data_IF_420787022436
#
_entry.id   IF_420787022436
#
_cell.length_a   1.000
_cell.length_b   1.000
_cell.length_c   1.000
_cell.angle_alpha   90.00
_cell.angle_beta   90.00
_cell.angle_gamma   90.00
#
_symmetry.space_group_name_H-M   'P 1'
#
loop_
_entity.id
_entity.type
_entity.pdbx_description
1 polymer ?
#
# COMPACT_ATOMS: atom_id res chain seq x y z
N UNK A 1 59.71 108.29 11.28
CA UNK A 1 59.14 108.70 9.89
C UNK A 1 58.83 107.55 9.03
N UNK A 2 58.33 106.57 9.91
CA UNK A 2 57.74 104.92 9.51
C UNK A 2 56.97 104.29 9.99
N UNK A 3 56.30 105.32 10.00
CA UNK A 3 54.23 104.77 10.78
C UNK A 3 53.23 105.01 9.47
N UNK A 4 53.54 105.59 8.41
CA UNK A 4 52.46 106.50 7.94
C UNK A 4 52.85 105.27 6.23
N UNK A 5 53.43 104.21 5.90
CA UNK A 5 53.76 103.71 4.95
C UNK A 5 52.19 102.25 4.86
N UNK A 6 52.84 101.50 6.67
CA UNK A 6 52.63 100.80 7.40
C UNK A 6 50.59 100.51 6.91
N UNK A 7 50.20 101.72 7.55
CA UNK A 7 48.77 102.14 7.78
C UNK A 7 47.96 102.42 6.62
N UNK A 8 48.73 102.55 4.91
CA UNK A 8 48.64 102.63 3.57
C UNK A 8 48.41 101.16 3.26
N UNK A 9 48.74 100.37 3.51
CA UNK A 9 49.05 98.75 2.76
C UNK A 9 48.15 98.20 3.82
N UNK A 10 47.80 98.37 5.17
CA UNK A 10 46.69 97.71 5.77
C UNK A 10 45.06 98.06 5.11
N UNK A 11 45.05 99.54 4.66
CA UNK A 11 43.87 100.02 4.29
C UNK A 11 43.51 98.68 2.98
N UNK A 12 44.91 99.03 2.19
CA UNK A 12 45.11 97.86 1.01
C UNK A 12 44.34 96.70 1.00
N UNK A 13 45.64 95.98 2.11
CA UNK A 13 44.93 94.59 1.98
C UNK A 13 43.46 94.58 3.20
N UNK A 14 42.97 95.39 3.91
CA UNK A 14 41.00 95.02 4.68
C UNK A 14 40.30 95.15 3.48
N UNK A 15 40.80 96.26 2.22
CA UNK A 15 40.20 96.62 1.12
C UNK A 15 40.16 95.07 0.06
N UNK A 16 41.05 94.78 0.21
CA UNK A 16 41.39 93.47 -0.61
C UNK A 16 40.77 92.32 0.04
N UNK A 17 41.02 92.12 1.16
CA UNK A 17 40.12 91.28 2.14
C UNK A 17 38.40 91.20 2.39
N UNK A 18 37.84 91.86 2.08
CA UNK A 18 36.70 92.76 1.89
C UNK A 18 36.09 92.82 0.69
N UNK A 19 36.39 92.85 -0.18
CA UNK A 19 36.38 92.28 -1.73
C UNK A 19 36.22 91.24 -1.91
N UNK A 20 37.39 90.41 -1.56
CA UNK A 20 37.35 89.04 -1.32
C UNK A 20 36.14 88.26 -0.68
N UNK A 21 35.60 88.73 0.58
CA UNK A 21 34.78 88.41 1.47
C UNK A 21 33.56 88.55 1.20
N UNK A 22 32.92 89.63 -0.06
CA UNK A 22 32.12 89.40 -0.37
C UNK A 22 32.14 88.92 -1.79
N UNK A 23 32.94 88.91 -2.79
CA UNK A 23 33.34 87.82 -3.75
C UNK A 23 32.62 86.16 -3.31
N UNK A 24 32.90 85.59 -1.72
CA UNK A 24 33.08 84.26 -1.33
C UNK A 24 31.59 84.37 -0.80
N UNK A 25 30.90 85.40 -0.50
CA UNK A 25 29.62 85.39 -0.16
C UNK A 25 28.75 85.44 -1.60
N UNK A 26 28.72 85.69 -2.31
CA UNK A 26 28.21 85.74 -3.97
C UNK A 26 28.05 84.10 -4.39
N UNK A 27 29.90 84.08 -4.26
CA UNK A 27 30.05 82.34 -4.88
C UNK A 27 29.17 81.28 -4.02
N UNK A 28 28.75 81.58 -2.31
CA UNK A 28 28.14 80.30 -1.77
C UNK A 28 26.82 80.31 -2.46
N UNK A 29 26.07 80.78 -3.45
CA UNK A 29 24.95 80.12 -3.86
C UNK A 29 25.37 79.23 -5.06
N UNK A 30 25.39 77.82 -4.27
CA UNK A 30 25.84 76.56 -5.15
C UNK A 30 24.28 75.88 -5.05
N UNK A 31 23.79 76.36 -6.36
CA UNK A 31 22.07 75.18 -6.96
C UNK A 31 21.36 75.32 -5.66
N UNK A 32 20.71 75.55 -5.09
CA UNK A 32 19.56 75.55 -4.14
C UNK A 32 18.32 74.57 -5.24
N UNK A 33 18.43 74.06 -6.14
CA UNK A 33 17.86 73.63 -7.10
C UNK A 33 18.29 71.62 -7.00
N UNK A 34 19.22 72.00 -6.67
CA UNK A 34 19.70 69.93 -6.63
C UNK A 34 18.80 69.12 -6.76
N UNK A 35 17.79 69.26 -5.69
CA UNK A 35 16.59 68.47 -5.66
C UNK A 35 15.65 68.46 -6.79
N UNK A 36 15.41 69.55 -7.55
CA UNK A 36 14.02 69.48 -8.69
C UNK A 36 14.59 68.93 -9.67
N UNK A 37 15.95 68.17 -9.59
CA UNK A 37 16.48 67.17 -10.43
C UNK A 37 15.91 65.64 -10.13
N UNK A 38 15.69 65.50 -9.23
CA UNK A 38 15.10 64.55 -8.64
C UNK A 38 13.53 64.62 -8.64
N UNK A 39 12.85 65.60 -9.04
CA UNK A 39 11.38 65.61 -9.26
C UNK A 39 11.01 66.01 -10.24
N UNK A 40 12.33 65.64 -11.84
CA UNK A 40 11.49 66.04 -12.94
C UNK A 40 10.84 65.06 -13.95
N UNK A 41 10.59 63.70 -12.89
CA UNK A 41 9.64 62.79 -13.51
C UNK A 41 8.32 62.56 -12.66
N UNK A 42 7.83 63.60 -11.76
CA UNK A 42 6.52 63.56 -11.15
C UNK A 42 6.74 62.20 -9.76
N UNK A 43 5.79 62.41 -8.86
CA UNK A 43 5.95 61.52 -7.96
C UNK A 43 5.38 60.06 -8.38
N UNK A 44 6.16 59.11 -8.21
CA UNK A 44 6.15 57.41 -8.39
C UNK A 44 5.16 57.46 -7.94
N UNK A 45 4.01 57.19 -8.30
CA UNK A 45 2.68 56.52 -7.86
C UNK A 45 2.75 54.94 -7.82
N UNK A 46 2.36 53.94 -6.90
CA UNK A 46 2.26 52.79 -6.88
C UNK A 46 0.85 52.24 -6.47
N UNK A 47 0.68 50.88 -6.98
CA UNK A 47 -0.66 50.16 -6.78
C UNK A 47 -0.59 49.82 -5.38
N UNK A 48 -1.68 49.37 -4.79
CA UNK A 48 -1.42 48.90 -2.90
C UNK A 48 -1.02 47.51 -3.35
N UNK A 49 0.32 47.29 -2.52
CA UNK A 49 0.74 45.96 -2.45
C UNK A 49 0.19 44.59 -2.38
N UNK A 50 0.20 43.37 -2.67
CA UNK A 50 -0.72 42.67 -2.23
C UNK A 50 0.12 42.03 -0.86
N UNK A 51 -0.88 42.01 0.07
CA UNK A 51 -0.58 41.60 1.87
C UNK A 51 -0.01 40.69 2.01
N UNK A 52 -0.07 39.34 1.13
CA UNK A 52 0.63 38.04 1.22
C UNK A 52 0.33 37.60 0.08
N UNK A 53 1.00 36.64 0.04
CA UNK A 53 1.29 36.00 -0.98
C UNK A 53 1.55 34.13 -0.50
N UNK A 54 0.90 33.20 -1.24
CA UNK A 54 1.49 32.04 -0.76
C UNK A 54 1.35 30.88 -2.30
N UNK A 55 2.65 30.16 -2.57
CA UNK A 55 2.66 29.33 -3.69
C UNK A 55 2.24 27.88 -3.34
N UNK A 56 1.38 27.43 -3.93
CA UNK A 56 0.88 26.26 -3.18
C UNK A 56 1.30 24.96 -4.81
N UNK A 57 2.12 24.05 -4.58
CA UNK A 57 2.79 23.51 -5.52
C UNK A 57 2.02 22.20 -5.98
N UNK A 58 2.14 21.97 -7.45
CA UNK A 58 1.17 21.43 -8.44
C UNK A 58 2.50 20.30 -9.53
N UNK A 59 1.74 19.18 -10.28
CA UNK A 59 1.83 19.22 -11.25
C UNK A 59 2.51 19.71 -12.26
N UNK A 60 3.59 20.45 -13.03
CA UNK A 60 3.78 20.74 -13.91
C UNK A 60 3.32 22.37 -13.98
N UNK A 61 2.77 23.04 -12.71
CA UNK A 61 1.98 23.96 -12.62
C UNK A 61 2.11 24.57 -11.04
N UNK A 62 2.04 25.78 -10.76
CA UNK A 62 2.07 26.72 -9.46
C UNK A 62 0.50 27.44 -9.47
N UNK A 63 -0.09 27.05 -8.29
CA UNK A 63 -1.18 28.22 -7.95
C UNK A 63 -0.81 29.18 -6.98
N UNK A 64 -0.85 30.51 -7.47
CA UNK A 64 -0.74 31.43 -6.72
C UNK A 64 -1.93 31.51 -5.48
N UNK A 65 -2.32 32.11 -4.06
CA UNK A 65 -3.01 32.40 -3.36
C UNK A 65 -2.35 33.83 -2.90
N UNK A 66 -3.58 34.76 -3.32
CA UNK A 66 -2.95 36.22 -3.25
C UNK A 66 -3.75 36.84 -2.67
N UNK A 67 -3.48 37.22 -1.08
CA UNK A 67 -3.91 37.95 -0.20
C UNK A 67 -3.90 39.74 -0.54
N UNK A 68 -5.07 40.23 -1.07
CA UNK A 68 -5.10 41.91 -1.88
C UNK A 68 -5.08 42.54 -0.50
N UNK A 69 -4.11 43.45 -0.50
CA UNK A 69 -4.47 45.26 -0.03
C UNK A 69 -5.38 45.83 0.14
N UNK A 70 -5.66 46.84 0.71
CA UNK A 70 -6.50 47.79 1.00
C UNK A 70 -7.17 48.64 -0.33
N UNK A 71 -5.76 48.38 -1.57
CA UNK A 71 -6.00 49.32 -2.42
C UNK A 71 -7.55 49.06 -3.35
N UNK A 72 -8.59 49.67 -3.43
CA UNK A 72 -9.84 49.40 -4.10
C UNK A 72 -9.14 49.75 -6.21
N UNK A 73 -7.99 50.32 -6.20
CA UNK A 73 -8.36 50.19 -7.53
C UNK A 73 -7.39 49.42 -8.44
N UNK A 74 -6.54 47.95 -7.34
CA UNK A 74 -5.94 47.04 -7.92
C UNK A 74 -7.11 46.01 -8.72
N UNK A 75 -7.08 46.03 -9.73
CA UNK A 75 -7.60 45.36 -10.66
C UNK A 75 -6.56 44.51 -11.58
N UNK A 76 -5.23 43.94 -11.94
CA UNK A 76 -4.47 43.11 -12.60
C UNK A 76 -3.14 42.18 -11.13
N UNK A 77 -3.16 41.08 -11.62
CA UNK A 77 -1.84 40.65 -11.04
C UNK A 77 -1.06 40.21 -12.33
N UNK A 78 0.02 40.45 -11.64
CA UNK A 78 1.62 40.14 -12.86
C UNK A 78 1.98 39.13 -11.98
N UNK A 79 2.67 38.41 -13.03
CA UNK A 79 3.92 37.38 -11.78
C UNK A 79 4.87 37.10 -12.95
N UNK A 80 6.06 37.26 -12.71
CA UNK A 80 7.39 37.01 -13.54
C UNK A 80 8.29 35.73 -12.68
N UNK A 81 8.81 35.34 -13.57
CA UNK A 81 9.90 34.07 -12.70
C UNK A 81 11.29 34.53 -14.19
N UNK A 82 12.08 33.33 -13.53
CA UNK A 82 13.52 33.26 -14.79
C UNK A 82 13.93 34.43 -14.92
N UNK A 83 14.49 35.26 -13.94
CA UNK A 83 14.62 36.98 -14.08
C UNK A 83 13.86 37.62 -14.67
N UNK A 84 12.82 37.58 -14.40
CA UNK A 84 11.48 38.12 -15.45
C UNK A 84 11.35 38.03 -17.07
N UNK A 85 12.56 36.74 -17.65
CA UNK A 85 12.16 36.66 -19.02
C UNK A 85 10.95 35.91 -19.15
N UNK A 86 10.02 35.45 -18.23
CA UNK A 86 8.70 34.83 -18.52
C UNK A 86 7.80 35.51 -17.34
N UNK A 87 6.74 35.54 -17.61
CA UNK A 87 5.81 35.93 -17.00
C UNK A 87 4.67 35.61 -17.39
N UNK A 88 3.26 36.07 -16.44
CA UNK A 88 1.56 35.70 -16.27
C UNK A 88 1.05 36.79 -16.08
N UNK A 89 -0.23 36.96 -16.33
CA UNK A 89 -1.04 38.38 -15.81
C UNK A 89 -2.58 37.54 -15.59
N UNK A 90 -2.82 38.18 -14.92
CA UNK A 90 -4.42 37.63 -14.35
C UNK A 90 -5.56 38.90 -14.23
N UNK A 91 -6.47 39.03 -14.53
CA UNK A 91 -7.03 40.48 -14.45
C UNK A 91 -8.45 39.47 -13.32
N UNK A 92 -8.94 40.77 -12.52
CA UNK A 92 -9.64 40.99 -11.59
C UNK A 92 -10.70 41.55 -11.70
N UNK A 93 -11.99 40.55 -11.95
CA UNK A 93 -13.10 41.12 -12.07
C UNK A 93 -14.01 41.67 -10.83
N UNK A 94 -15.01 42.28 -11.28
CA UNK A 94 -15.92 42.89 -10.02
C UNK A 94 -16.53 40.71 -9.84
N UNK A 95 -17.00 40.66 -8.48
CA UNK A 95 -17.50 39.66 -7.68
C UNK A 95 -16.46 38.39 -7.40
N UNK A 96 -15.36 38.73 -7.66
CA UNK A 96 -14.17 37.53 -7.04
C UNK A 96 -14.22 38.52 -5.75
N UNK A 97 -14.15 37.36 -4.73
CA UNK A 97 -14.33 37.87 -3.17
C UNK A 97 -12.91 38.93 -3.57
N UNK A 98 -13.04 39.84 -3.38
CA UNK A 98 -11.49 41.16 -3.29
C UNK A 98 -10.44 41.06 -2.55
N UNK A 99 -10.36 39.72 -1.71
CA UNK A 99 -9.62 39.98 -0.25
C UNK A 99 -8.97 38.60 -1.00
N UNK A 100 -9.45 37.84 -1.80
CA UNK A 100 -8.07 36.54 -2.08
C UNK A 100 -8.11 36.63 -3.41
N UNK A 101 -7.23 36.43 -4.29
CA UNK A 101 -6.95 35.63 -5.90
C UNK A 101 -6.56 34.80 -6.30
N UNK A 102 -6.54 33.64 -6.84
CA UNK A 102 -6.45 32.52 -7.09
C UNK A 102 -5.98 32.24 -8.63
N UNK A 103 -4.46 32.37 -8.64
CA UNK A 103 -3.53 32.26 -9.99
C UNK A 103 -3.07 31.13 -10.52
N UNK A 104 -3.42 30.46 -11.69
CA UNK A 104 -2.33 29.10 -11.88
C UNK A 104 -1.38 29.63 -12.87
N UNK A 105 0.02 29.43 -12.75
CA UNK A 105 0.83 29.04 -13.59
C UNK A 105 0.99 27.92 -14.01
N UNK A 106 0.83 27.76 -15.51
CA UNK A 106 0.69 26.12 -16.05
C UNK A 106 2.18 25.69 -16.81
N UNK A 107 2.01 25.00 -17.20
CA UNK A 107 3.41 24.62 -17.94
C UNK A 107 4.96 24.73 -17.83
N UNK A 108 4.98 24.38 -15.97
CA UNK A 108 6.46 25.00 -15.06
C UNK A 108 6.86 23.24 -15.74
N UNK A 109 8.44 23.24 -15.33
CA UNK A 109 9.30 22.22 -15.99
C UNK A 109 9.52 22.01 -14.58
N UNK A 110 9.52 20.45 -13.62
CA UNK A 110 9.60 20.83 -12.84
C UNK A 110 10.92 21.43 -11.61
N UNK A 111 10.86 21.76 -10.54
CA UNK A 111 11.94 22.40 -9.68
C UNK A 111 11.41 23.80 -9.27
N UNK A 112 12.46 24.58 -8.94
CA UNK A 112 12.32 25.56 -7.38
C UNK A 112 11.68 26.79 -8.44
N UNK A 113 10.71 27.19 -8.27
CA UNK A 113 10.59 28.99 -8.89
C UNK A 113 10.76 30.17 -7.68
N UNK A 114 11.45 31.22 -7.96
CA UNK A 114 11.22 32.34 -7.59
C UNK A 114 9.98 33.23 -8.33
N UNK A 115 9.11 32.98 -7.69
CA UNK A 115 8.25 34.37 -8.26
C UNK A 115 8.13 35.73 -7.85
N UNK A 116 7.99 36.59 -8.58
CA UNK A 116 7.97 38.22 -8.43
C UNK A 116 6.81 38.18 -8.70
N UNK A 117 5.97 38.75 -7.70
CA UNK A 117 4.46 38.76 -7.79
C UNK A 117 4.26 40.69 -7.58
N UNK A 118 3.12 41.15 -8.29
CA UNK A 118 2.93 42.64 -8.71
C UNK A 118 1.42 42.68 -8.48
N UNK A 119 0.55 43.70 -8.20
CA UNK A 119 -0.39 44.27 -8.24
C UNK A 119 -0.55 45.43 -9.32
N UNK A 120 -1.65 45.34 -10.23
CA UNK A 120 -1.60 46.34 -10.82
C UNK A 120 -2.76 47.28 -10.63
N UNK A 121 -2.86 48.94 -10.80
CA UNK A 121 -4.41 49.63 -10.41
C UNK A 121 -5.03 49.69 -11.97
N UNK A 122 -6.14 50.61 -11.38
CA UNK A 122 -6.47 50.86 -12.90
C UNK A 122 -5.54 51.87 -13.76
N UNK A 123 -5.19 52.73 -13.22
CA UNK A 123 -3.70 53.72 -14.55
C UNK A 123 -2.89 53.01 -14.52
N UNK A 124 -2.36 51.57 -14.15
CA UNK A 124 -1.23 50.55 -15.03
C UNK A 124 -0.34 51.02 -13.97
N UNK A 125 0.11 51.71 -13.22
CA UNK A 125 0.99 51.77 -11.79
C UNK A 125 1.05 50.14 -11.18
N UNK A 126 2.39 49.85 -11.11
CA UNK A 126 2.55 48.10 -10.71
C UNK A 126 3.31 48.49 -8.89
N UNK A 127 2.98 47.81 -8.22
CA UNK A 127 2.84 47.46 -6.89
C UNK A 127 4.79 47.47 -6.61
N UNK A 128 5.02 47.80 -5.04
CA UNK A 128 6.37 46.92 -4.73
C UNK A 128 6.17 45.51 -4.92
N UNK A 129 7.30 44.96 -4.87
CA UNK A 129 7.20 43.55 -5.43
C UNK A 129 7.27 42.81 -4.05
N UNK A 130 5.97 41.21 -4.45
CA UNK A 130 6.20 40.41 -3.21
C UNK A 130 6.89 39.00 -3.94
N UNK A 131 7.85 38.73 -3.40
CA UNK A 131 8.70 37.34 -3.78
C UNK A 131 8.38 36.32 -2.88
N UNK A 132 7.71 35.61 -3.80
CA UNK A 132 7.24 33.80 -2.85
C UNK A 132 8.31 32.89 -3.81
N UNK A 133 8.83 31.49 -3.12
CA UNK A 133 8.82 31.00 -3.65
C UNK A 133 8.26 29.63 -3.80
N UNK A 134 8.36 28.92 -5.05
CA UNK A 134 7.10 27.57 -5.05
C UNK A 134 7.87 26.82 -5.70
N UNK A 135 7.63 25.41 -5.48
CA UNK A 135 7.80 23.85 -6.20
C UNK A 135 7.25 23.68 -7.23
N UNK A 136 7.23 23.04 -8.24
CA UNK A 136 6.58 22.62 -9.07
C UNK A 136 7.02 20.97 -9.40
N UNK A 137 6.33 20.08 -9.33
CA UNK A 137 6.53 18.75 -9.09
C UNK A 137 6.27 18.09 -10.54
N UNK A 138 6.71 16.79 -10.36
CA UNK A 138 6.66 15.90 -12.18
C UNK A 138 7.00 14.70 -12.35
N UNK A 139 7.42 14.51 -13.36
CA UNK A 139 8.04 12.98 -13.64
C UNK A 139 9.01 12.09 -12.67
N UNK A 140 10.06 13.31 -12.30
CA UNK A 140 11.07 13.20 -11.48
C UNK A 140 10.32 12.45 -10.24
N UNK A 141 9.45 13.24 -9.54
CA UNK A 141 9.17 13.30 -8.50
C UNK A 141 8.38 11.89 -8.34
N UNK A 142 7.04 11.84 -8.97
CA UNK A 142 6.72 10.40 -9.71
C UNK A 142 7.60 9.58 -9.70
N UNK A 143 8.60 9.37 -10.27
CA UNK A 143 9.31 8.30 -10.15
C UNK A 143 10.03 7.67 -8.95
N UNK A 144 10.14 8.76 -8.24
CA UNK A 144 10.32 8.64 -6.71
C UNK A 144 9.36 7.86 -5.81
N UNK A 145 8.28 7.53 -5.62
CA UNK A 145 7.07 7.31 -5.29
C UNK A 145 7.24 5.70 -5.35
N UNK A 146 6.52 5.12 -4.58
CA UNK A 146 6.27 3.85 -4.89
C UNK A 146 4.89 3.48 -3.44
N UNK A 147 4.53 2.80 -3.83
CA UNK A 147 3.12 1.84 -3.43
C UNK A 147 3.34 1.69 -1.79
N UNK A 148 2.23 1.81 -0.65
CA UNK A 148 2.27 1.55 0.77
C UNK A 148 2.65 -0.12 0.45
N UNK A 149 3.77 -1.00 0.83
CA UNK A 149 3.91 -2.13 1.05
C UNK A 149 2.94 -2.84 1.50
N UNK A 150 2.08 -4.08 0.77
CA UNK A 150 1.51 -4.79 1.60
C UNK A 150 2.57 -5.58 2.22
N UNK A 151 2.05 -6.09 3.11
CA UNK A 151 3.10 -7.30 4.05
C UNK A 151 2.59 -8.82 3.94
N UNK A 152 0.86 -8.78 3.98
CA UNK A 152 0.31 -10.36 4.37
C UNK A 152 -0.59 -10.34 3.55
N UNK A 153 -1.31 -11.52 2.74
CA UNK A 153 -2.92 -10.99 2.46
C UNK A 153 -2.75 -12.74 3.37
N UNK A 154 -3.92 -12.19 4.26
CA UNK A 154 -4.76 -13.51 5.18
C UNK A 154 -6.35 -13.71 5.07
N UNK A 155 -6.43 -14.73 5.95
CA UNK A 155 -7.94 -14.72 6.32
C UNK A 155 -8.37 -15.02 7.74
N UNK A 156 -9.61 -13.97 8.09
CA UNK A 156 -10.21 -14.40 9.22
C UNK A 156 -10.85 -15.53 9.54
N UNK A 157 -10.98 -15.76 10.83
CA UNK A 157 -11.64 -17.98 11.00
C UNK A 157 -12.77 -17.68 10.17
N UNK A 158 -13.60 -16.60 10.00
CA UNK A 158 -14.95 -16.37 9.28
C UNK A 158 -14.27 -16.27 7.57
N UNK A 159 -13.29 -16.34 7.52
CA UNK A 159 -13.27 -15.97 5.59
C UNK A 159 -13.21 -14.79 5.24
N UNK A 160 -12.82 -13.75 6.14
CA UNK A 160 -12.66 -12.61 5.46
C UNK A 160 -11.62 -12.41 4.92
N UNK A 161 -10.95 -11.76 3.70
CA UNK A 161 -9.51 -11.21 3.26
C UNK A 161 -9.17 -10.52 4.11
N UNK A 162 -7.87 -10.85 4.77
CA UNK A 162 -7.23 -9.70 5.86
C UNK A 162 -5.84 -8.97 5.12
N UNK A 163 -6.19 -7.86 4.59
CA UNK A 163 -4.83 -7.43 3.94
C UNK A 163 -4.23 -6.44 5.18
N UNK A 164 -2.92 -6.69 5.56
CA UNK A 164 -1.98 -6.53 6.39
C UNK A 164 -0.70 -5.38 5.60
N UNK A 165 -0.96 -4.21 6.00
CA UNK A 165 0.01 -3.22 5.18
C UNK A 165 1.04 -2.82 6.63
N UNK A 166 1.83 -2.54 5.57
CA UNK A 166 3.38 -1.81 6.53
C UNK A 166 3.08 -0.39 6.80
N UNK A 167 4.01 -0.07 7.45
CA UNK A 167 3.97 1.89 7.61
C UNK A 167 3.66 2.48 6.26
N UNK A 168 2.84 3.31 6.24
CA UNK A 168 3.05 4.04 5.20
C UNK A 168 3.68 5.00 5.11
N UNK A 169 4.66 5.09 3.91
CA UNK A 169 5.68 6.50 3.29
C UNK A 169 5.19 7.60 4.00
N UNK A 170 6.55 8.29 3.78
CA UNK A 170 6.09 9.99 4.27
C UNK A 170 5.33 10.53 2.78
N UNK A 171 4.23 11.95 3.27
CA UNK A 171 3.21 12.25 2.14
C UNK A 171 2.22 11.24 1.96
N UNK A 172 2.08 10.57 2.18
CA UNK A 172 0.96 9.61 1.75
C UNK A 172 -0.45 10.21 2.46
N UNK A 173 -1.36 10.13 1.58
CA UNK A 173 -2.37 10.74 1.80
C UNK A 173 -3.48 9.58 2.17
N UNK A 174 -3.51 8.68 1.64
CA UNK A 174 -4.55 7.44 1.66
C UNK A 174 -3.83 6.15 0.38
N UNK A 175 -3.97 4.76 0.69
CA UNK A 175 -3.81 3.99 0.13
C UNK A 175 -5.35 3.60 -0.93
N UNK A 176 -5.87 3.25 -1.99
CA UNK A 176 -7.40 3.10 -2.76
C UNK A 176 -6.47 1.66 -3.17
N UNK A 177 -7.42 0.36 -2.97
CA UNK A 177 -7.99 -0.78 -2.78
C UNK A 177 -9.18 -1.25 -3.91
N UNK A 178 -8.99 -1.44 -5.14
CA UNK A 178 -10.05 -2.15 -5.92
C UNK A 178 -10.18 -3.38 -6.01
N UNK A 179 -10.92 -3.90 -5.89
CA UNK A 179 -11.12 -5.72 -5.98
C UNK A 179 -12.52 -5.84 -6.76
N UNK A 180 -12.34 -7.03 -7.22
CA UNK A 180 -13.86 -7.70 -7.86
C UNK A 180 -14.84 -8.60 -6.29
N UNK A 181 -16.06 -8.21 -6.23
CA UNK A 181 -16.59 -8.59 -5.39
C UNK A 181 -17.64 -10.33 -5.91
N UNK A 182 -18.46 -10.37 -5.11
CA UNK A 182 -18.83 -11.90 -5.69
C UNK A 182 -20.06 -11.89 -6.51
N UNK A 183 -20.50 -10.46 -6.82
CA UNK A 183 -21.16 -9.85 -8.39
C UNK A 183 -20.97 -9.70 -9.00
N UNK A 184 -19.62 -9.69 -9.46
CA UNK A 184 -18.72 -9.22 -10.24
C UNK A 184 -18.13 -7.90 -10.62
N UNK A 185 -18.82 -7.01 -9.39
CA UNK A 185 -18.89 -5.54 -9.43
C UNK A 185 -17.60 -5.06 -8.93
N UNK A 186 -17.00 -4.08 -9.63
CA UNK A 186 -15.46 -3.67 -9.10
C UNK A 186 -15.87 -2.59 -8.07
N UNK A 187 -15.43 -2.91 -6.67
CA UNK A 187 -15.50 -2.14 -5.58
C UNK A 187 -13.85 -1.41 -5.14
N UNK A 188 -14.12 -0.43 -4.20
CA UNK A 188 -12.96 0.45 -4.35
C UNK A 188 -13.30 1.16 -3.04
N UNK A 189 -11.74 0.92 -1.77
CA UNK A 189 -12.00 1.45 -0.45
C UNK A 189 -10.69 2.18 -0.50
N UNK A 190 -10.67 3.11 0.51
CA UNK A 190 -9.50 3.91 0.96
C UNK A 190 -9.54 3.50 1.97
N UNK A 191 -7.85 3.22 2.49
CA UNK A 191 -7.06 2.51 3.54
C UNK A 191 -6.06 4.08 3.97
N UNK A 192 -7.08 4.18 5.25
CA UNK A 192 -5.70 5.04 5.95
C UNK A 192 -4.45 5.23 5.85
N UNK A 193 -3.93 6.15 6.00
CA UNK A 193 -1.96 5.73 6.29
C UNK A 193 -1.71 5.08 8.35
N UNK A 194 -2.96 5.48 8.88
CA UNK A 194 -2.35 4.49 10.01
C UNK A 194 -3.97 3.66 10.54
N UNK A 195 -3.95 3.14 9.06
CA UNK A 195 -4.58 1.44 9.14
C UNK A 195 -3.63 0.63 8.68
N UNK A 196 -3.60 -0.59 9.47
CA UNK A 196 -2.66 -1.58 9.56
C UNK A 196 -3.33 -3.12 8.58
N UNK A 197 -4.51 -2.69 9.13
CA UNK A 197 -5.35 -4.38 8.79
C UNK A 197 -6.66 -3.82 7.93
N UNK A 198 -6.93 -4.18 6.69
CA UNK A 198 -8.01 -3.78 6.05
C UNK A 198 -9.15 -5.25 5.86
N UNK A 199 -10.36 -5.31 6.69
CA UNK A 199 -10.89 -6.72 6.20
C UNK A 199 -12.10 -6.50 5.58
N UNK A 200 -12.33 -7.62 4.07
CA UNK A 200 -12.98 -7.78 3.12
C UNK A 200 -14.29 -8.94 3.15
N UNK A 201 -14.86 -8.74 3.17
CA UNK A 201 -16.27 -9.68 3.52
C UNK A 201 -16.27 -10.22 2.07
N UNK A 202 -16.55 -9.64 1.21
CA UNK A 202 -17.49 -9.66 -0.12
C UNK A 202 -16.27 -9.24 -1.29
N UNK A 203 -15.62 -10.72 -1.09
CA UNK A 203 -14.57 -10.61 -2.16
C UNK A 203 -14.65 -11.82 -3.43
N UNK A 204 -14.41 -11.97 -4.25
CA UNK A 204 -14.05 -13.01 -5.75
C UNK A 204 -12.72 -13.81 -5.18
N UNK A 205 -13.02 -14.99 -5.01
CA UNK A 205 -11.95 -15.93 -4.49
C UNK A 205 -11.01 -16.30 -6.00
N UNK A 206 -9.91 -15.79 -5.63
CA UNK A 206 -9.37 -16.08 -6.96
C UNK A 206 -8.59 -14.99 -7.85
N UNK A 207 -9.60 -13.89 -7.68
CA UNK A 207 -9.01 -12.14 -8.01
C UNK A 207 -8.04 -12.13 -7.96
N UNK A 208 -7.56 -10.81 -8.57
CA UNK A 208 -6.45 -9.66 -8.04
C UNK A 208 -7.59 -8.70 -7.16
N UNK A 209 -6.63 -8.65 -6.77
CA UNK A 209 -6.50 -6.69 -5.98
C UNK A 209 -5.54 -6.40 -7.08
N UNK A 210 -6.67 -4.63 -7.43
CA UNK A 210 -5.22 -3.69 -7.59
C UNK A 210 -4.76 -2.65 -6.03
N UNK A 211 -3.81 -1.85 -5.96
CA UNK A 211 -4.03 -1.47 -5.19
C UNK A 211 -2.95 0.03 -5.46
N UNK A 212 -3.26 1.38 -5.04
CA UNK A 212 -2.24 2.40 -5.23
C UNK A 212 -2.09 3.48 -4.50
N UNK A 213 -0.83 4.19 -3.99
CA UNK A 213 -1.25 5.02 -2.66
C UNK A 213 -0.95 6.70 -3.68
N UNK A 214 -1.73 7.45 -2.52
CA UNK A 214 -1.91 8.79 -3.71
C UNK A 214 -0.97 10.01 -1.94
N UNK A 215 -0.28 10.56 -2.79
CA UNK A 215 0.41 11.62 -2.04
C UNK A 215 0.49 13.01 -1.83
N UNK A 216 0.87 13.84 -1.56
CA UNK A 216 0.72 15.43 -1.33
C UNK A 216 2.51 15.55 -1.02
N UNK A 217 3.06 15.73 -1.84
CA UNK A 217 4.66 16.65 -1.52
C UNK A 217 4.59 16.93 -0.35
N UNK A 218 3.54 18.23 0.13
CA UNK A 218 3.17 19.60 0.99
C UNK A 218 1.60 19.13 0.50
N UNK A 219 1.45 19.53 2.64
CA UNK A 219 -0.51 19.75 2.37
C UNK A 219 -0.66 20.63 1.99
N UNK A 220 -0.07 21.57 1.34
CA UNK A 220 -0.88 22.49 0.57
C UNK A 220 -0.81 22.21 -1.07
N UNK A 221 -0.31 21.40 -1.58
CA UNK A 221 -0.17 20.88 -2.99
C UNK A 221 -1.54 20.97 -3.56
N UNK A 222 -1.52 21.36 -4.55
CA UNK A 222 -3.05 21.40 -4.79
C UNK A 222 -3.54 19.98 -6.02
N UNK A 223 -2.84 19.10 -6.42
CA UNK A 223 -2.53 17.65 -7.25
C UNK A 223 -2.02 16.60 -6.26
N UNK A 224 -2.95 15.30 -6.06
CA UNK A 224 -2.42 14.11 -6.06
C UNK A 224 -1.22 13.76 -6.87
N UNK A 225 -0.55 13.21 -6.15
CA UNK A 225 1.29 12.35 -6.97
C UNK A 225 1.03 10.37 -6.56
N UNK A 226 1.10 9.61 -7.42
CA UNK A 226 0.66 8.64 -7.67
C UNK A 226 1.67 7.78 -8.41
N UNK A 227 2.44 6.36 -7.93
CA UNK A 227 2.85 5.27 -8.78
C UNK A 227 1.95 4.83 -9.76
N UNK A 228 2.78 3.84 -10.35
CA UNK A 228 2.11 2.87 -10.90
C UNK A 228 1.10 2.18 -10.04
N UNK A 229 -0.27 1.68 -10.76
CA UNK A 229 -0.96 0.87 -9.45
C UNK A 229 -0.33 -1.31 -9.32
N UNK A 230 0.11 -1.77 -7.69
CA UNK A 230 0.31 -2.71 -8.28
C UNK A 230 -0.80 -3.56 -7.92
N UNK A 231 -0.11 -4.60 -8.56
CA UNK A 231 -1.62 -5.81 -8.73
C UNK A 231 -0.99 -7.17 -7.72
N UNK A 232 -2.03 -7.74 -6.94
CA UNK A 232 -1.99 -9.16 -6.40
C UNK A 232 -2.93 -9.88 -6.21
N UNK A 233 -2.55 -11.18 -6.64
CA UNK A 233 -3.74 -12.20 -6.45
C UNK A 233 -3.97 -12.55 -5.26
N UNK A 234 -5.44 -12.83 -5.01
CA UNK A 234 -5.63 -13.42 -3.36
C UNK A 234 -5.76 -14.92 -3.59
N UNK A 235 -4.71 -15.23 -2.22
CA UNK A 235 -4.40 -16.89 -2.20
C UNK A 235 -5.68 -17.18 -1.89
N UNK A 236 -6.04 -18.47 -2.56
CA UNK A 236 -7.08 -19.34 -1.53
C UNK A 236 -7.32 -19.48 -0.55
N UNK A 237 -8.67 -19.75 -0.13
CA UNK A 237 -8.98 -19.54 1.27
C UNK A 237 -9.01 -21.14 1.42
N UNK A 238 -8.21 -21.79 2.62
CA UNK A 238 -8.18 -22.94 2.26
C UNK A 238 -9.12 -23.08 3.88
N UNK A 239 -10.29 -24.14 4.16
CA UNK A 239 -10.73 -24.42 5.28
C UNK A 239 -10.83 -25.84 5.19
N UNK A 240 -10.49 -26.27 6.65
CA UNK A 240 -10.73 -27.07 7.34
C UNK A 240 -12.26 -27.72 7.42
N UNK A 241 -12.38 -29.05 7.00
CA UNK A 241 -13.86 -29.72 6.78
C UNK A 241 -14.20 -29.83 8.62
N UNK A 242 -15.85 -29.52 8.22
CA UNK A 242 -16.15 -30.07 9.86
C UNK A 242 -16.21 -31.13 9.98
N UNK A 243 -15.32 -31.93 10.97
CA UNK A 243 -15.39 -33.10 11.11
C UNK A 243 -16.58 -33.89 11.98
N UNK A 244 -17.82 -32.85 12.63
CA UNK A 244 -19.25 -33.11 12.78
C UNK A 244 -19.50 -33.61 11.48
N UNK A 245 -19.63 -33.58 10.52
CA UNK A 245 -20.03 -34.42 9.30
C UNK A 245 -19.78 -35.09 9.11
N UNK A 246 -18.77 -35.98 9.07
CA UNK A 246 -17.53 -37.28 8.78
C UNK A 246 -18.70 -38.57 9.84
N UNK A 247 -18.82 -39.43 8.76
CA UNK A 247 -19.41 -40.50 9.31
C UNK A 247 -18.41 -42.11 8.72
N UNK A 248 -18.60 -43.06 9.02
CA UNK A 248 -18.73 -44.11 9.06
C UNK A 248 -19.55 -44.38 7.16
N UNK A 249 -18.88 -45.13 6.38
CA UNK A 249 -19.67 -45.59 5.05
C UNK A 249 -19.25 -46.74 4.65
N UNK A 250 -19.33 -47.64 5.39
CA UNK A 250 -18.82 -48.74 5.48
C UNK A 250 -19.42 -49.99 3.96
N UNK A 251 -18.95 -50.17 3.27
CA UNK A 251 -19.89 -51.09 1.50
C UNK A 251 -19.12 -52.35 2.14
N UNK A 252 -19.87 -53.17 1.41
CA UNK A 252 -19.79 -54.78 1.14
C UNK A 252 -18.12 -55.13 1.12
N UNK A 253 -17.60 -54.40 0.22
CA UNK A 253 -16.17 -54.92 -0.28
C UNK A 253 -15.22 -54.41 0.67
N UNK A 254 -15.66 -53.53 1.64
CA UNK A 254 -14.63 -52.95 2.78
C UNK A 254 -14.39 -53.77 3.90
N UNK A 255 -12.92 -53.45 4.25
CA UNK A 255 -12.11 -54.47 5.41
C UNK A 255 -13.17 -53.36 6.43
N UNK A 256 -13.56 -55.00 7.36
CA UNK A 256 -14.03 -54.27 8.32
C UNK A 256 -12.93 -54.12 9.93
N UNK A 257 -13.12 -53.09 11.21
CA UNK A 257 -12.23 -52.88 12.02
C UNK A 257 -12.13 -53.70 12.55
N UNK A 258 -10.66 -53.56 12.47
CA UNK A 258 -9.59 -54.74 13.18
C UNK A 258 -10.08 -55.32 15.07
N UNK A 259 -11.03 -54.61 15.48
CA UNK A 259 -11.36 -55.04 16.62
C UNK A 259 -11.02 -54.22 17.69
N UNK A 260 -10.75 -54.95 19.24
CA UNK A 260 -10.21 -54.54 20.40
C UNK A 260 -10.37 -52.97 20.78
N UNK A 261 -11.67 -52.23 20.11
CA UNK A 261 -11.56 -50.82 20.27
C UNK A 261 -10.80 -49.87 19.24
N UNK A 262 -10.39 -50.63 18.24
CA UNK A 262 -9.43 -49.84 17.09
C UNK A 262 -10.81 -49.61 16.40
N UNK A 263 -11.51 -48.27 16.11
CA UNK A 263 -13.08 -48.25 15.30
C UNK A 263 -12.55 -47.00 14.44
N UNK A 264 -13.10 -46.95 13.30
CA UNK A 264 -13.45 -45.95 12.18
C UNK A 264 -13.83 -44.50 12.85
N UNK A 265 -14.61 -44.29 13.47
CA UNK A 265 -14.70 -42.83 14.38
C UNK A 265 -13.86 -42.21 14.76
N UNK A 266 -12.63 -42.77 15.60
CA UNK A 266 -11.44 -42.27 15.74
C UNK A 266 -10.60 -41.87 14.63
N UNK A 267 -10.75 -41.39 13.09
CA UNK A 267 -10.11 -41.51 12.77
C UNK A 267 -10.84 -39.28 12.68
N UNK A 268 -11.31 -39.28 13.19
CA UNK A 268 -11.82 -37.75 13.19
C UNK A 268 -12.34 -36.91 15.15
N UNK A 269 -11.63 -37.64 15.89
CA UNK A 269 -11.98 -37.20 17.62
C UNK A 269 -11.04 -36.73 17.63
N UNK A 270 -9.96 -35.96 17.07
CA UNK A 270 -8.70 -35.06 17.28
C UNK A 270 -7.62 -36.14 18.70
N UNK A 271 -8.12 -37.43 18.89
CA UNK A 271 -7.51 -38.08 19.86
C UNK A 271 -6.12 -38.55 19.20
N UNK A 272 -4.53 -38.60 18.89
CA UNK A 272 -3.81 -39.33 18.16
C UNK A 272 -2.72 -39.97 19.15
N UNK A 273 -3.50 -41.05 20.44
CA UNK A 273 -3.02 -41.27 21.03
C UNK A 273 -4.01 -42.92 21.03
N UNK A 274 -3.55 -43.95 21.02
CA UNK A 274 -4.59 -45.38 20.99
C UNK A 274 -5.68 -45.37 21.65
N UNK A 275 -6.69 -46.06 21.48
CA UNK A 275 -6.79 -46.48 20.33
C UNK A 275 -7.03 -45.56 19.23
N UNK A 276 -6.79 -45.91 18.56
CA UNK A 276 -7.18 -45.32 16.87
C UNK A 276 -7.70 -46.15 15.83
N UNK A 277 -8.13 -46.03 14.63
CA UNK A 277 -8.24 -47.11 13.71
C UNK A 277 -7.56 -47.82 12.95
N UNK A 278 -8.29 -48.48 13.05
CA UNK A 278 -7.67 -50.25 12.66
C UNK A 278 -8.14 -51.40 11.69
N UNK A 279 -8.12 -51.71 10.65
CA UNK A 279 -8.43 -52.69 9.89
C UNK A 279 -8.31 -54.34 10.32
N UNK A 280 -9.17 -55.04 10.00
CA UNK A 280 -8.61 -56.54 10.38
C UNK A 280 -8.06 -56.55 9.04
N UNK A 281 -7.20 -58.02 9.38
CA UNK A 281 -6.21 -58.37 8.26
C UNK A 281 -6.83 -58.85 7.30
N UNK A 282 -5.86 -58.65 6.22
CA UNK A 282 -6.58 -58.41 4.84
C UNK A 282 -5.69 -57.83 3.60
N UNK A 283 -5.51 -58.26 2.39
CA UNK A 283 -4.75 -57.10 1.22
C UNK A 283 -5.38 -58.26 0.06
N UNK A 284 -5.94 -56.89 -0.90
CA UNK A 284 -5.77 -55.89 -0.69
C UNK A 284 -6.75 -55.17 0.23
N UNK A 285 -6.40 -54.33 1.15
CA UNK A 285 -7.23 -53.85 1.94
C UNK A 285 -7.89 -52.06 2.07
N UNK A 286 -9.36 -51.90 2.10
CA UNK A 286 -9.71 -50.44 1.99
C UNK A 286 -10.98 -50.30 2.67
N UNK A 287 -10.65 -49.13 3.44
CA UNK A 287 -12.53 -48.77 4.20
C UNK A 287 -12.95 -47.27 3.22
N UNK A 288 -13.70 -46.88 3.79
CA UNK A 288 -14.57 -45.71 3.35
C UNK A 288 -15.21 -44.64 4.10
N UNK A 289 -15.18 -43.43 4.32
CA UNK A 289 -15.87 -42.45 5.13
C UNK A 289 -16.94 -41.85 3.79
N UNK A 290 -17.70 -41.57 4.75
CA UNK A 290 -18.23 -39.88 3.62
C UNK A 290 -17.94 -38.81 4.76
N UNK A 291 -17.62 -37.73 4.08
CA UNK A 291 -17.28 -36.57 4.56
C UNK A 291 -18.51 -35.72 5.09
N UNK A 292 -19.73 -35.99 4.48
CA UNK A 292 -20.87 -35.34 4.87
C UNK A 292 -21.11 -34.27 4.01
N UNK A 293 -20.58 -33.84 3.37
CA UNK A 293 -20.50 -32.17 2.42
C UNK A 293 -20.06 -33.13 0.99
N UNK A 294 -20.56 -32.40 -0.06
CA UNK A 294 -19.90 -32.78 -1.18
C UNK A 294 -18.82 -31.36 -1.83
N UNK A 295 -17.12 -31.68 -1.91
CA UNK A 295 -16.69 -30.56 -2.21
C UNK A 295 -15.02 -30.68 -2.90
N UNK A 296 -14.39 -29.91 -3.44
CA UNK A 296 -13.38 -30.01 -4.01
C UNK A 296 -11.90 -30.11 -2.92
N UNK A 297 -11.15 -31.18 -2.24
CA UNK A 297 -10.12 -31.20 -1.60
C UNK A 297 -8.89 -30.38 -2.40
N UNK A 298 -8.40 -29.65 -1.06
CA UNK A 298 -7.23 -28.97 -1.74
C UNK A 298 -5.79 -29.88 -1.26
N UNK A 299 -6.49 -30.39 0.12
CA UNK A 299 -5.11 -31.28 1.10
C UNK A 299 -5.68 -31.91 2.00
N UNK A 300 -5.21 -33.01 2.61
CA UNK A 300 -5.59 -33.43 3.31
C UNK A 300 -4.33 -33.64 4.77
N UNK A 301 -4.28 -34.18 6.25
CA UNK A 301 -3.30 -34.60 7.13
C UNK A 301 -3.91 -36.06 7.23
N UNK A 302 -2.52 -36.98 7.37
CA UNK A 302 -2.92 -37.86 8.41
C UNK A 302 -2.14 -37.93 9.76
N UNK A 303 -2.37 -38.82 10.73
CA UNK A 303 -1.32 -38.91 12.11
C UNK A 303 -1.29 -39.86 11.92
N UNK A 304 -0.49 -40.75 12.25
CA UNK A 304 -0.38 -41.78 12.90
C UNK A 304 -0.35 -42.37 14.94
N UNK A 305 -0.74 -43.20 14.96
CA UNK A 305 -0.81 -43.57 16.86
C UNK A 305 0.54 -43.21 17.29
N UNK A 306 0.46 -42.60 18.05
CA UNK A 306 1.98 -41.91 19.11
C UNK A 306 2.59 -43.18 19.15
N UNK A 307 2.15 -44.57 19.78
CA UNK A 307 2.72 -45.65 20.15
C UNK A 307 3.20 -46.27 19.36
N UNK A 308 3.42 -45.98 17.47
CA UNK A 308 3.84 -47.14 16.55
C UNK A 308 3.95 -45.82 15.66
N UNK A 309 4.75 -44.59 15.69
CA UNK A 309 4.95 -43.95 14.74
C UNK A 309 6.40 -44.37 13.83
N UNK A 310 5.86 -44.98 12.58
CA UNK A 310 6.82 -44.99 11.64
C UNK A 310 7.34 -46.40 11.85
N UNK A 311 6.41 -47.62 12.44
CA UNK A 311 6.45 -48.76 12.83
C UNK A 311 5.17 -49.59 12.69
N UNK A 312 5.04 -50.93 12.71
CA UNK A 312 4.15 -52.25 12.94
C UNK A 312 2.92 -51.63 11.80
N UNK A 313 1.96 -51.26 11.97
CA UNK A 313 0.62 -51.36 11.20
C UNK A 313 0.50 -49.67 10.69
N UNK A 314 1.33 -48.84 11.31
CA UNK A 314 1.01 -47.54 10.71
C UNK A 314 1.30 -47.45 9.46
N UNK A 315 0.18 -46.61 8.02
CA UNK A 315 0.19 -46.47 6.96
C UNK A 315 1.39 -45.87 6.48
N UNK A 316 1.93 -46.80 5.30
CA UNK A 316 3.40 -46.17 4.38
C UNK A 316 3.09 -45.71 2.98
N UNK A 317 2.26 -46.67 2.09
CA UNK A 317 1.81 -46.52 1.41
C UNK A 317 0.72 -46.43 0.88
N UNK A 318 -0.33 -45.78 0.28
CA UNK A 318 -1.66 -45.70 -0.33
C UNK A 318 -2.18 -45.11 -1.14
N UNK A 319 -3.15 -45.29 -1.46
CA UNK A 319 -4.22 -44.37 -2.57
C UNK A 319 -5.37 -43.73 -1.80
N UNK A 320 -5.46 -43.02 -2.19
CA UNK A 320 -6.62 -42.00 -2.22
C UNK A 320 -7.65 -41.76 -3.23
N UNK A 321 -8.96 -42.37 -2.93
CA UNK A 321 -10.14 -42.54 -3.97
C UNK A 321 -11.30 -41.64 -3.70
N UNK A 322 -11.73 -41.00 -4.42
CA UNK A 322 -13.20 -40.27 -4.19
C UNK A 322 -14.62 -40.65 -4.73
N UNK A 323 -15.30 -40.28 -4.83
CA UNK A 323 -16.52 -40.41 -5.19
C UNK A 323 -17.67 -39.57 -4.71
N UNK A 324 -18.96 -38.88 -5.65
CA UNK A 324 -19.58 -38.15 -5.22
C UNK A 324 -21.11 -39.19 -4.88
N UNK A 325 -21.15 -40.38 -5.48
CA UNK A 325 -21.83 -41.24 -5.32
C UNK A 325 -21.72 -42.72 -5.55
N UNK A 326 -20.86 -43.44 -4.79
CA UNK A 326 -20.44 -44.57 -4.79
C UNK A 326 -21.82 -45.44 -4.67
N UNK A 327 -21.49 -46.33 -6.02
CA UNK A 327 -22.61 -47.90 -5.89
C UNK A 327 -22.16 -48.44 -4.68
N UNK A 328 -23.61 -49.33 -4.03
CA UNK A 328 -23.51 -49.61 -3.05
C UNK A 328 -23.10 -51.13 -2.89
N UNK A 329 -22.95 -51.83 -3.77
CA UNK A 329 -22.00 -53.00 -4.43
C UNK A 329 -20.98 -52.98 -3.85
N UNK A 330 -20.22 -51.97 -3.59
CA UNK A 330 -18.59 -51.38 -3.24
C UNK A 330 -17.98 -51.68 -4.30
N UNK A 331 -18.00 -51.88 -5.50
CA UNK A 331 -17.87 -52.26 -6.54
C UNK A 331 -16.60 -50.29 -6.82
N UNK A 332 -15.74 -50.70 -7.61
CA UNK A 332 -14.20 -49.66 -7.64
C UNK A 332 -15.01 -48.81 -9.07
N UNK A 333 -16.01 -49.15 -9.85
CA UNK A 333 -16.82 -48.56 -10.78
C UNK A 333 -17.02 -46.73 -10.92
N UNK A 334 -17.59 -46.44 -9.95
CA UNK A 334 -17.97 -45.37 -9.13
C UNK A 334 -17.13 -44.69 -8.67
N UNK A 335 -15.30 -44.95 -8.85
CA UNK A 335 -14.69 -44.75 -7.75
C UNK A 335 -13.40 -43.77 -8.50
N UNK A 336 -13.09 -42.92 -8.51
CA UNK A 336 -12.13 -42.05 -9.25
C UNK A 336 -11.08 -41.74 -8.23
N UNK A 337 -9.66 -42.15 -8.89
CA UNK A 337 -8.15 -42.40 -8.01
C UNK A 337 -8.03 -40.44 -8.05
N UNK A 338 -8.01 -40.19 -6.93
CA UNK A 338 -7.37 -38.66 -6.62
C UNK A 338 -5.95 -38.55 -6.57
N UNK A 339 -4.98 -39.69 -5.81
CA UNK A 339 -3.68 -39.42 -5.66
C UNK A 339 -3.00 -41.29 -5.47
N UNK A 340 -1.89 -41.14 -5.33
CA UNK A 340 -1.08 -42.17 -4.63
C UNK A 340 -0.27 -41.72 -3.20
N UNK A 341 0.15 -41.76 -2.32
CA UNK A 341 0.62 -41.26 -1.12
C UNK A 341 1.90 -42.02 -0.72
N UNK A 342 2.56 -41.49 -0.08
CA UNK A 342 3.68 -42.10 0.73
C UNK A 342 4.03 -41.37 2.06
N UNK A 343 4.11 -42.07 2.83
CA UNK A 343 4.71 -41.22 4.34
C UNK A 343 6.17 -41.22 4.41
N UNK A 344 6.41 -40.48 4.82
CA UNK A 344 7.90 -39.87 4.96
C UNK A 344 8.54 -39.72 6.38
N UNK A 345 9.28 -40.65 6.55
CA UNK A 345 9.81 -40.71 7.79
C UNK A 345 11.48 -39.73 7.78
N UNK A 346 11.46 -38.24 8.10
CA UNK A 346 13.07 -37.75 7.94
C UNK A 346 14.28 -38.14 8.11
N UNK A 347 14.02 -38.48 9.47
CA UNK A 347 15.47 -39.27 10.00
C UNK A 347 15.97 -40.08 8.69
N UNK A 348 15.34 -41.03 7.84
CA UNK A 348 15.73 -42.61 6.96
C UNK A 348 15.94 -43.50 7.98
N UNK A 349 15.87 -43.27 9.58
CA UNK A 349 16.51 -44.18 10.20
C UNK A 349 15.19 -45.26 9.91
N UNK A 350 16.57 -46.85 10.22
CA UNK A 350 15.67 -47.94 10.50
C UNK A 350 14.01 -47.82 10.90
N UNK A 351 13.26 -49.36 10.81
CA UNK A 351 12.03 -49.00 11.28
C UNK A 351 12.32 -49.49 12.62
N UNK A 352 11.64 -49.39 13.72
CA UNK A 352 12.12 -49.30 15.12
C UNK A 352 12.94 -48.34 15.69
N UNK A 353 13.45 -47.41 15.16
CA UNK A 353 14.23 -46.27 15.53
C UNK A 353 13.40 -45.09 15.35
N UNK A 354 13.80 -44.20 16.25
CA UNK A 354 13.37 -42.90 15.66
C UNK A 354 13.81 -41.45 16.38
N UNK A 355 14.41 -40.38 15.54
CA UNK A 355 14.81 -39.20 15.84
C UNK A 355 13.54 -38.29 16.54
N UNK A 356 14.21 -37.32 17.28
CA UNK A 356 13.54 -36.16 17.56
C UNK A 356 12.75 -35.43 16.44
N UNK A 357 13.05 -34.95 15.39
CA UNK A 357 12.55 -35.09 14.18
C UNK A 357 11.61 -35.71 13.77
N UNK A 358 11.67 -36.63 13.76
CA UNK A 358 10.60 -37.50 13.38
C UNK A 358 9.16 -37.73 13.91
N UNK A 359 9.53 -37.36 15.25
CA UNK A 359 8.48 -37.70 16.26
C UNK A 359 7.57 -36.25 15.90
N UNK A 360 8.22 -34.81 15.84
CA UNK A 360 8.08 -33.86 15.73
C UNK A 360 6.73 -33.48 14.21
N UNK A 361 7.58 -34.31 13.52
CA UNK A 361 7.17 -34.22 12.19
C UNK A 361 5.45 -35.14 12.23
N UNK A 362 5.93 -36.19 12.46
CA UNK A 362 4.61 -37.07 13.00
C UNK A 362 3.82 -36.40 13.68
N UNK A 363 3.68 -35.71 14.72
CA UNK A 363 2.80 -35.14 15.56
C UNK A 363 2.59 -33.88 14.78
N UNK A 364 3.20 -33.40 14.23
CA UNK A 364 2.60 -32.21 13.26
C UNK A 364 1.18 -32.98 12.53
N UNK A 365 1.46 -33.88 12.09
CA UNK A 365 0.59 -34.48 10.91
C UNK A 365 0.97 -34.23 9.79
N UNK A 366 1.05 -35.44 9.05
CA UNK A 366 2.05 -35.69 7.68
C UNK A 366 0.53 -34.96 6.51
N UNK A 367 0.76 -34.03 5.88
CA UNK A 367 0.67 -33.29 4.84
C UNK A 367 0.04 -33.71 3.16
N UNK A 368 -0.80 -33.96 2.93
CA UNK A 368 -0.55 -33.96 1.60
C UNK A 368 -1.84 -33.39 0.84
N UNK A 369 -1.09 -32.80 -0.18
CA UNK A 369 -1.98 -31.92 -1.52
C UNK A 369 -2.08 -32.48 -2.51
N UNK A 370 -3.97 -32.09 -2.78
CA UNK A 370 -4.40 -32.88 -3.97
C UNK A 370 -3.85 -32.11 -5.25
N UNK A 371 -3.63 -33.28 -6.00
CA UNK A 371 -3.69 -32.38 -7.50
C UNK A 371 -4.52 -31.52 -8.05
N UNK A 372 -4.23 -30.31 -8.94
CA UNK A 372 -5.33 -29.60 -9.54
C UNK A 372 -6.06 -29.89 -10.02
N UNK A 373 -7.68 -29.90 -10.07
CA UNK A 373 -8.40 -30.17 -10.90
C UNK A 373 -9.22 -31.58 -10.28
N UNK A 374 -8.59 -31.48 -8.90
CA UNK A 374 -9.24 -32.59 -8.21
C UNK A 374 -10.89 -32.68 -8.41
N UNK A 375 -11.66 -33.66 -8.58
CA UNK A 375 -12.83 -33.56 -9.10
C UNK A 375 -13.86 -33.21 -7.24
N UNK A 376 -15.06 -32.59 -7.28
CA UNK A 376 -15.84 -32.96 -6.08
C UNK A 376 -15.92 -34.34 -5.95
N UNK A 377 -16.04 -34.22 -4.61
CA UNK A 377 -16.33 -35.57 -3.67
C UNK A 377 -16.88 -35.48 -2.82
N UNK A 378 -17.28 -36.52 -2.18
CA UNK A 378 -18.18 -36.55 -0.85
C UNK A 378 -17.74 -37.87 -0.06
N UNK A 379 -17.20 -39.03 -0.83
CA UNK A 379 -16.85 -39.83 -0.02
C UNK A 379 -15.57 -40.32 -0.61
N UNK A 380 -14.62 -40.58 0.63
CA UNK A 380 -13.42 -41.01 0.27
C UNK A 380 -12.60 -42.59 0.60
N UNK A 381 -12.25 -42.98 -0.03
CA UNK A 381 -11.52 -44.53 -0.46
C UNK A 381 -10.14 -44.72 -0.06
N UNK A 382 -9.64 -45.41 1.31
CA UNK A 382 -8.29 -45.34 1.46
C UNK A 382 -7.67 -46.51 1.50
N UNK A 383 -7.02 -47.32 0.23
CA UNK A 383 -6.38 -48.62 0.22
C UNK A 383 -5.13 -48.55 0.37
N UNK A 384 -5.05 -49.64 1.01
CA UNK A 384 -3.65 -49.99 1.78
C UNK A 384 -2.86 -50.33 0.31
N UNK A 385 -1.43 -49.91 0.35
CA UNK A 385 -0.49 -50.90 -0.16
C UNK A 385 0.88 -51.26 0.54
N UNK A 386 1.30 -50.71 1.20
CA UNK A 386 2.69 -50.62 2.40
C UNK A 386 2.28 -50.15 3.50
N UNK A 387 2.46 -50.88 4.62
CA UNK A 387 2.72 -50.52 5.81
C UNK A 387 4.08 -50.38 6.30
N UNK A 388 4.49 -49.63 7.79
CA UNK A 388 6.07 -49.43 8.00
C UNK A 388 6.76 -50.71 8.70
N UNK A 389 5.42 -51.78 9.48
CA UNK A 389 6.06 -52.93 9.96
C UNK A 389 5.93 -54.51 9.29
N UNK A 390 5.14 -54.20 7.75
CA UNK A 390 5.16 -55.63 6.89
C UNK A 390 4.09 -55.92 7.40
N UNK A 391 3.25 -55.36 7.96
CA UNK A 391 1.61 -56.35 8.32
C UNK A 391 0.84 -56.21 7.52
N UNK A 392 -0.19 -57.01 8.01
CA UNK A 392 -1.48 -57.50 6.56
C UNK A 392 -3.15 -56.61 7.35
N UNK A 393 -2.64 -55.64 7.73
CA UNK A 393 -3.68 -54.58 8.47
C UNK A 393 -2.76 -53.06 8.11
N UNK A 394 -4.09 -51.95 8.57
CA UNK A 394 -3.40 -50.67 9.11
C UNK A 394 -3.80 -49.86 9.90
N UNK A 395 -3.19 -49.16 10.79
CA UNK A 395 -3.15 -48.26 11.23
C UNK A 395 -3.59 -47.02 11.12
N UNK A 396 -4.09 -46.15 11.68
CA UNK A 396 -4.10 -44.55 11.65
C UNK A 396 -4.46 -43.89 13.01
N UNK A 397 -4.59 -42.81 13.26
CA UNK A 397 -4.93 -42.13 14.65
C UNK A 397 -5.84 -41.35 13.89
N UNK A 398 -5.59 -39.98 13.41
CA UNK A 398 -6.73 -39.18 12.59
C UNK A 398 -6.55 -38.66 11.45
N UNK A 399 -7.63 -38.07 10.65
CA UNK A 399 -7.75 -37.44 9.14
C UNK A 399 -8.33 -36.14 9.26
N UNK A 400 -7.93 -35.84 8.48
CA UNK A 400 -8.34 -34.01 8.48
C UNK A 400 -8.26 -33.37 7.08
N UNK A 401 -9.35 -32.39 6.57
CA UNK A 401 -9.26 -32.20 5.52
C UNK A 401 -9.76 -30.88 5.25
N UNK A 402 -8.72 -30.28 3.85
CA UNK A 402 -9.48 -28.79 3.93
C UNK A 402 -9.64 -28.78 2.20
N UNK A 403 -10.53 -27.82 2.35
CA UNK A 403 -11.35 -27.34 1.34
C UNK A 403 -10.67 -25.93 0.73
N UNK A 404 -10.79 -25.94 -0.87
CA UNK A 404 -10.98 -24.52 -1.27
C UNK A 404 -12.61 -23.76 -1.36
N UNK A 405 -13.80 -24.79 -1.51
CA UNK A 405 -14.35 -24.80 -1.95
C UNK A 405 -15.67 -24.09 -0.76
N UNK A 406 -16.50 -22.93 -0.83
CA UNK A 406 -17.26 -22.44 -0.15
C UNK A 406 -18.77 -23.00 0.18
#
# INVERSE_FOLDING_TARGET
>A
MMNSALVMKRKLLFGCLSVVLIAVTFASCIKQDAYKEFLKGGEISYAGRADSVIAQPGNGRIQLVIILGNDPNVNQVKVFWNDRRDSAEMQISEGVDKDTVRMIIENLTEGTYNLVVYTVDNKNNSSVAVNVNGEVYGENYVRSLFNRRLGEIGYSADGKLQLHWESSPPNEVYTEVRYQDRNEEIQSLMVSPNEILTEIENYKEGAEITYLSFFKPDPTAIDFFFPEATAVEIPKFERLLDKAGFRDFSLPTDVKDGGYGWVIEYLWDENYDPPGFATQSGIPQWFTLDLGVSTSLSKFKIWQANDRLYEKESVKKFEVWGSENPHMDGSWDSWTKLMTCESVKPSGLPVGERSSEDIAYAQAGEEFVFPEGTPKVRYLRFKLLENWGDSHFMTIAELSFWTNGR
#
